data_IF_915149920658
#
_entry.id   IF_915149920658
#
_cell.length_a   1.000
_cell.length_b   1.000
_cell.length_c   1.000
_cell.angle_alpha   90.00
_cell.angle_beta   90.00
_cell.angle_gamma   90.00
#
_symmetry.space_group_name_H-M   'P 1'
#
loop_
_entity.id
_entity.type
_entity.pdbx_description
1 polymer ?
#
# COMPACT_ATOMS: atom_id res chain seq x y z
N UNK A 1 6.10 4.61 30.42
CA UNK A 1 5.32 4.41 29.18
C UNK A 1 6.24 4.21 27.67
N UNK A 2 6.22 3.43 26.99
CA UNK A 2 7.12 3.54 26.14
C UNK A 2 6.93 4.76 24.66
N UNK A 3 7.66 5.61 25.26
CA UNK A 3 7.89 6.57 23.88
C UNK A 3 7.59 6.30 22.74
N UNK A 4 7.22 5.05 21.81
CA UNK A 4 7.27 4.48 21.30
C UNK A 4 5.69 5.07 20.52
N UNK A 5 4.47 5.10 21.53
CA UNK A 5 3.08 4.87 21.28
C UNK A 5 2.67 6.56 21.20
N UNK A 6 3.21 7.21 21.13
CA UNK A 6 3.01 8.72 21.33
C UNK A 6 2.89 9.45 19.03
N UNK A 7 1.10 9.95 19.92
CA UNK A 7 0.74 10.19 17.88
C UNK A 7 1.77 10.33 16.80
N UNK A 8 2.40 11.59 17.17
CA UNK A 8 3.99 11.72 16.36
C UNK A 8 4.96 10.16 16.06
N UNK A 9 5.26 9.97 17.04
CA UNK A 9 6.41 8.72 16.67
C UNK A 9 5.65 7.45 16.34
N UNK A 10 4.05 7.27 15.89
CA UNK A 10 2.91 6.32 15.20
C UNK A 10 3.28 6.67 13.57
N UNK A 11 3.15 7.88 13.22
CA UNK A 11 3.23 8.55 12.30
C UNK A 11 4.12 8.69 11.68
N UNK A 12 5.52 9.00 12.09
CA UNK A 12 6.51 8.64 12.17
C UNK A 12 6.96 7.43 11.21
N UNK A 13 6.56 6.26 11.98
CA UNK A 13 6.42 4.77 12.15
C UNK A 13 5.81 4.77 10.75
N UNK A 14 5.24 4.74 10.68
CA UNK A 14 4.21 4.95 9.07
C UNK A 14 4.75 5.49 7.85
N UNK A 15 5.73 6.28 8.14
CA UNK A 15 6.52 7.00 7.17
C UNK A 15 7.72 6.40 6.60
N UNK A 16 8.15 6.06 7.98
CA UNK A 16 9.62 5.00 7.61
C UNK A 16 9.21 4.05 6.88
N UNK A 17 7.83 3.24 7.25
CA UNK A 17 7.19 1.86 6.54
C UNK A 17 7.20 2.17 5.22
N UNK A 18 7.10 3.46 4.52
CA UNK A 18 6.27 3.75 3.28
C UNK A 18 7.51 3.89 3.04
N UNK A 19 8.81 4.74 3.13
CA UNK A 19 10.29 4.71 2.54
C UNK A 19 10.71 3.49 2.15
N UNK A 20 10.94 2.61 3.24
CA UNK A 20 11.28 1.21 3.36
C UNK A 20 11.24 0.61 2.00
N UNK A 21 9.39 0.49 1.97
CA UNK A 21 8.43 -0.78 1.43
C UNK A 21 8.90 -0.08 -0.18
N UNK A 22 8.86 1.43 -0.30
CA UNK A 22 9.26 2.03 -1.93
C UNK A 22 10.81 2.06 -2.40
N UNK A 23 11.43 2.25 -1.26
CA UNK A 23 13.05 1.92 -1.99
C UNK A 23 13.12 0.30 -1.77
N UNK A 24 12.90 -0.84 -1.38
CA UNK A 24 12.81 -1.76 -1.76
C UNK A 24 12.27 -2.20 -2.62
N UNK A 25 11.08 -1.79 -3.49
CA UNK A 25 10.26 -2.04 -4.29
C UNK A 25 11.24 -1.37 -5.66
N UNK A 26 11.60 -0.14 -5.45
CA UNK A 26 12.18 0.57 -6.86
C UNK A 26 13.76 -0.07 -6.75
N UNK A 27 14.63 -0.17 -5.79
CA UNK A 27 16.20 -0.24 -5.48
C UNK A 27 16.14 -1.91 -5.68
N UNK A 28 15.40 -2.60 -5.00
CA UNK A 28 16.00 -4.17 -4.64
C UNK A 28 15.08 -5.04 -6.01
N UNK A 29 13.91 -4.81 -6.21
CA UNK A 29 12.95 -5.43 -7.28
C UNK A 29 13.02 -5.04 -8.31
N UNK A 30 13.08 -3.99 -8.84
CA UNK A 30 13.23 -3.06 -9.79
C UNK A 30 14.79 -2.94 -10.60
N UNK A 31 15.47 -2.58 -9.90
CA UNK A 31 16.73 -1.97 -10.10
C UNK A 31 17.96 -3.33 -9.97
N UNK A 32 17.94 -4.17 -8.71
CA UNK A 32 18.87 -5.03 -8.86
C UNK A 32 17.97 -6.33 -9.55
N UNK A 33 17.33 -6.85 -9.39
CA UNK A 33 16.21 -8.06 -9.59
C UNK A 33 15.92 -7.55 -10.99
N UNK A 34 15.75 -6.51 -11.72
CA UNK A 34 15.26 -6.31 -12.79
C UNK A 34 13.73 -6.59 -13.20
N UNK A 35 13.18 -6.85 -12.16
CA UNK A 35 11.48 -7.38 -12.44
C UNK A 35 11.02 -5.79 -12.63
N UNK A 36 10.20 -5.82 -13.95
CA UNK A 36 9.21 -4.84 -14.01
C UNK A 36 7.88 -5.38 -12.93
N UNK A 37 7.13 -3.85 -12.96
CA UNK A 37 6.00 -3.80 -12.10
C UNK A 37 4.84 -3.92 -12.73
N UNK A 38 4.07 -5.04 -12.54
CA UNK A 38 2.73 -4.95 -13.13
C UNK A 38 1.85 -4.18 -12.67
N UNK A 39 0.29 -4.10 -13.45
CA UNK A 39 -0.40 -2.76 -13.25
C UNK A 39 -0.71 -2.68 -11.41
N UNK A 40 -1.14 -4.15 -11.05
CA UNK A 40 -1.49 -4.21 -9.72
C UNK A 40 -0.46 -3.85 -9.02
N UNK A 41 1.09 -3.95 -9.07
CA UNK A 41 2.13 -3.91 -8.00
C UNK A 41 2.38 -2.08 -8.23
N UNK A 42 1.83 -1.33 -8.97
CA UNK A 42 2.09 -0.48 -9.49
C UNK A 42 1.05 0.82 -8.58
N UNK A 43 -0.35 -0.01 -8.35
CA UNK A 43 -1.41 0.39 -8.07
C UNK A 43 -1.60 0.64 -6.14
N UNK A 44 -1.20 -0.38 -6.19
CA UNK A 44 -0.27 -0.63 -4.34
C UNK A 44 1.09 0.14 -3.83
N UNK A 45 1.78 0.72 -4.78
CA UNK A 45 2.44 2.00 -4.57
C UNK A 45 1.86 3.01 -4.75
N UNK A 46 1.07 2.99 -5.65
CA UNK A 46 0.27 4.68 -5.35
C UNK A 46 -0.12 4.59 -3.94
N UNK A 47 -1.57 3.96 -3.25
CA UNK A 47 -1.54 3.75 -1.99
C UNK A 47 -0.95 3.56 -1.15
N UNK A 48 -0.13 3.00 -0.80
CA UNK A 48 1.57 3.20 -0.23
C UNK A 48 2.42 4.70 -0.13
N UNK A 49 2.25 5.45 -0.90
CA UNK A 49 2.99 6.55 -1.00
C UNK A 49 1.69 7.52 -0.52
N UNK A 50 0.63 7.60 -0.75
CA UNK A 50 -1.11 7.92 -0.19
C UNK A 50 -0.82 8.29 0.87
N UNK A 51 -0.74 6.96 1.69
CA UNK A 51 -0.42 6.67 3.21
C UNK A 51 0.66 7.56 3.56
N UNK A 52 1.56 7.62 3.18
CA UNK A 52 2.94 8.04 3.45
C UNK A 52 2.97 9.53 3.22
N UNK A 53 2.43 10.19 2.55
CA UNK A 53 2.29 11.45 2.37
C UNK A 53 1.32 12.30 3.34
N UNK A 54 -0.10 11.29 3.96
CA UNK A 54 -0.77 11.89 4.99
C UNK A 54 0.16 11.88 6.61
N UNK A 55 0.41 10.58 6.50
CA UNK A 55 1.41 10.39 7.90
C UNK A 55 2.31 11.70 8.45
N UNK A 56 3.15 11.55 7.23
CA UNK A 56 3.94 12.56 7.15
C UNK A 56 3.88 14.13 7.49
N UNK A 57 2.44 14.71 6.61
CA UNK A 57 1.86 15.94 7.41
C UNK A 57 1.12 15.67 8.42
N UNK A 58 0.44 14.67 8.93
CA UNK A 58 0.56 14.53 10.47
C UNK A 58 1.60 14.56 11.36
N UNK A 59 2.53 14.23 10.81
CA UNK A 59 3.76 13.97 11.68
C UNK A 59 4.36 15.82 12.02
N UNK A 60 4.79 16.68 10.27
CA UNK A 60 5.22 17.42 10.52
C UNK A 60 4.17 18.72 10.99
N UNK A 61 3.14 18.49 10.72
CA UNK A 61 2.43 19.87 11.33
C UNK A 61 2.08 19.30 12.63
N UNK A 62 2.00 18.48 13.56
CA UNK A 62 1.79 17.99 14.77
C UNK A 62 -0.11 18.81 14.94
N UNK A 63 -0.64 18.59 14.41
CA UNK A 63 -1.85 19.54 14.54
C UNK A 63 -2.11 19.53 16.35
N UNK A 64 -3.18 20.03 16.41
CA UNK A 64 -3.22 19.64 18.20
C UNK A 64 -5.29 19.71 17.75
N UNK A 65 -5.71 19.93 16.69
CA UNK A 65 -7.33 19.95 16.72
C UNK A 65 -7.72 18.36 16.18
N UNK A 66 -8.36 17.51 16.99
CA UNK A 66 -9.00 16.44 16.45
C UNK A 66 -9.43 16.29 15.27
N UNK A 67 -10.17 17.21 14.40
CA UNK A 67 -10.73 17.12 13.54
C UNK A 67 -9.66 16.95 12.37
N UNK A 68 -8.48 18.05 12.30
CA UNK A 68 -7.51 18.21 11.26
C UNK A 68 -6.83 16.58 11.69
N UNK A 69 -6.41 16.17 12.55
CA UNK A 69 -5.53 14.68 13.16
C UNK A 69 -6.92 13.52 12.42
N UNK A 70 -8.01 13.72 12.89
CA UNK A 70 -8.65 12.65 12.05
C UNK A 70 -8.71 12.62 10.19
N UNK A 71 -9.19 14.10 9.48
CA UNK A 71 -8.80 13.94 8.42
C UNK A 71 -7.24 13.63 7.75
N UNK A 72 -6.76 13.91 8.35
CA UNK A 72 -4.76 13.22 7.92
C UNK A 72 -5.25 11.59 8.28
N UNK A 73 -5.50 11.29 9.36
CA UNK A 73 -5.91 9.74 9.58
C UNK A 73 -6.47 8.93 8.73
N UNK A 74 -7.74 9.77 7.98
CA UNK A 74 -8.69 8.98 7.07
C UNK A 74 -7.86 8.85 5.30
N UNK A 75 -7.15 10.50 5.18
CA UNK A 75 -6.36 10.39 4.09
C UNK A 75 -5.38 9.30 3.83
N UNK A 76 -4.58 8.83 5.14
CA UNK A 76 -3.34 8.08 5.50
C UNK A 76 -4.02 6.19 5.61
N UNK A 77 -5.27 6.14 5.93
CA UNK A 77 -6.58 4.95 5.77
C UNK A 77 -6.63 4.69 4.98
N UNK A 78 -6.82 5.52 3.92
CA UNK A 78 -7.88 5.32 2.30
C UNK A 78 -6.48 4.60 1.36
N UNK A 79 -5.00 5.14 1.46
CA UNK A 79 -3.72 4.96 1.10
C UNK A 79 -3.71 3.47 1.18
N UNK A 80 -3.13 3.40 2.34
CA UNK A 80 -2.72 1.57 3.11
C UNK A 80 -4.62 0.73 2.82
N UNK A 81 -5.73 1.07 3.12
CA UNK A 81 -6.99 0.73 2.83
C UNK A 81 -7.09 0.38 1.13
N UNK A 82 -6.48 1.17 0.16
CA UNK A 82 -6.57 0.63 -0.71
C UNK A 82 -5.55 -0.31 -1.62
N UNK A 83 -3.73 -0.31 -0.85
CA UNK A 83 -3.20 -0.54 -0.75
C UNK A 83 -3.28 -2.23 -0.67
N UNK A 84 -3.69 -2.19 0.46
CA UNK A 84 -4.13 -3.80 1.09
C UNK A 84 -5.58 -4.54 -0.08
N UNK A 85 -6.61 -3.86 -0.38
CA UNK A 85 -7.54 -4.42 -1.57
C UNK A 85 -7.27 -4.68 -3.03
N UNK A 86 -6.07 -4.09 -2.99
CA UNK A 86 -5.09 -4.31 -4.30
C UNK A 86 -4.71 -5.58 -4.25
N UNK A 87 -3.39 -5.49 -2.84
CA UNK A 87 -2.16 -6.96 -2.50
C UNK A 87 -3.32 -8.24 -2.74
N UNK A 88 -4.55 -7.93 -2.14
CA UNK A 88 -5.28 -8.86 -1.73
C UNK A 88 -5.92 -9.66 -3.23
N UNK A 89 -6.43 -8.59 -4.01
CA UNK A 89 -6.67 -8.93 -5.68
C UNK A 89 -5.75 -9.83 -6.25
N UNK A 90 -4.56 -9.37 -5.55
CA UNK A 90 -2.96 -9.51 -6.31
C UNK A 90 -2.86 -11.34 -6.31
N UNK A 91 -3.00 -11.23 -4.91
CA UNK A 91 -2.69 -12.70 -4.20
C UNK A 91 -3.83 -13.54 -4.72
N UNK A 92 -5.00 -13.12 -4.81
CA UNK A 92 -6.21 -14.22 -5.39
C UNK A 92 -5.72 -14.14 -6.65
N UNK A 93 -5.44 -13.20 -7.34
CA UNK A 93 -4.91 -13.80 -8.66
C UNK A 93 -4.19 -15.08 -9.40
N UNK A 94 -2.95 -14.60 -8.65
CA UNK A 94 -1.38 -15.68 -8.08
C UNK A 94 -2.27 -17.32 -7.85
N UNK A 95 -3.52 -17.32 -7.07
CA UNK A 95 -3.69 -18.34 -6.78
C UNK A 95 -4.89 -19.39 -7.60
N UNK A 96 -5.38 -18.73 -8.78
CA UNK A 96 -6.47 -19.04 -9.94
C UNK A 96 -6.00 -20.18 -10.35
N UNK A 97 -6.94 -21.24 -11.01
CA UNK A 97 -6.39 -22.27 -11.84
C UNK A 97 -5.92 -21.46 -13.10
N UNK A 98 -5.02 -22.65 -13.62
CA UNK A 98 -4.47 -21.74 -15.02
C UNK A 98 -5.06 -21.65 -15.96
N UNK A 99 -6.42 -22.18 -16.28
CA UNK A 99 -7.68 -22.15 -17.13
C UNK A 99 -8.17 -20.91 -16.89
N UNK A 100 -8.12 -19.79 -15.69
CA UNK A 100 -9.40 -18.80 -15.31
C UNK A 100 -8.52 -17.46 -15.04
N UNK A 101 -6.76 -18.30 -15.92
CA UNK A 101 -6.00 -16.81 -15.54
C UNK A 101 -6.10 -16.25 -16.58
N UNK A 102 -6.34 -14.54 -16.54
CA UNK A 102 -6.52 -13.86 -17.75
C UNK A 102 -5.51 -14.19 -18.57
N UNK A 103 -5.54 -13.56 -19.76
CA UNK A 103 -4.25 -13.40 -21.12
C UNK A 103 -3.13 -12.44 -20.44
N UNK A 104 -2.36 -12.47 -20.83
CA UNK A 104 -1.22 -11.15 -20.70
C UNK A 104 -2.02 -9.51 -22.04
N UNK A 105 -2.05 -8.36 -20.83
CA UNK A 105 -2.35 -7.38 -21.33
C UNK A 105 -1.16 -6.72 -21.86
N UNK A 106 -1.95 -5.42 -22.60
CA UNK A 106 -0.56 -4.72 -23.72
C UNK A 106 -0.01 -3.39 -23.02
N UNK A 107 -0.28 -3.66 -21.32
CA UNK A 107 0.27 -3.32 -20.24
C UNK A 107 -0.30 -1.61 -19.90
N UNK A 108 -0.44 -1.49 -18.65
CA UNK A 108 -0.79 -0.19 -18.66
C UNK A 108 -0.24 1.00 -18.78
N UNK A 109 0.57 1.39 -19.67
CA UNK A 109 1.05 2.60 -20.40
C UNK A 109 -0.21 2.26 -21.35
N UNK A 110 -0.03 1.20 -22.07
CA UNK A 110 -0.95 1.25 -23.71
C UNK A 110 -2.72 1.78 -23.33
N UNK A 111 -2.71 1.10 -21.95
CA UNK A 111 -4.32 1.54 -21.33
C UNK A 111 -4.54 2.70 -21.09
N UNK A 112 -3.28 3.41 -20.22
CA UNK A 112 -3.75 4.29 -20.25
C UNK A 112 -3.40 6.19 -21.61
N UNK A 113 -2.84 5.59 -22.45
CA UNK A 113 -2.94 6.07 -23.85
C UNK A 113 -4.20 6.17 -24.53
N UNK A 114 -5.09 4.71 -24.32
CA UNK A 114 -6.18 3.81 -25.23
C UNK A 114 -7.44 4.49 -24.95
N UNK A 115 -7.64 4.22 -23.64
CA UNK A 115 -8.91 4.38 -22.65
C UNK A 115 -8.74 4.98 -21.37
N UNK A 116 -10.73 5.20 -21.46
CA UNK A 116 -10.76 6.18 -20.49
C UNK A 116 -9.96 6.12 -18.99
N UNK A 117 -10.17 6.42 -18.15
CA UNK A 117 -9.86 6.76 -16.46
C UNK A 117 -10.44 5.15 -16.09
N UNK A 118 -11.58 5.38 -16.19
CA UNK A 118 -12.61 4.54 -15.37
C UNK A 118 -12.53 3.28 -15.69
N UNK A 119 -12.10 2.81 -17.51
CA UNK A 119 -12.03 1.67 -18.06
C UNK A 119 -10.75 0.99 -17.41
N UNK A 120 -9.37 1.58 -17.78
CA UNK A 120 -7.94 1.66 -17.37
C UNK A 120 -7.98 0.70 -15.88
N UNK A 121 -8.67 1.26 -15.01
CA UNK A 121 -9.47 0.89 -13.26
C UNK A 121 -10.29 -0.68 -13.95
N UNK A 122 -11.04 -0.63 -14.84
CA UNK A 122 -11.84 -2.03 -14.84
C UNK A 122 -11.02 -3.04 -15.17
N UNK A 123 -9.61 -2.63 -16.12
CA UNK A 123 -9.26 -3.41 -16.81
C UNK A 123 -7.89 -3.87 -15.78
N UNK A 124 -6.98 -2.81 -14.91
CA UNK A 124 -6.40 -3.08 -13.66
C UNK A 124 -6.73 -4.26 -12.39
N UNK A 125 -8.39 -4.17 -11.70
CA UNK A 125 -8.78 -4.88 -11.02
C UNK A 125 -9.22 -6.32 -12.07
N UNK A 126 -9.41 -6.24 -13.28
CA UNK A 126 -9.72 -7.67 -14.07
C UNK A 126 -8.68 -8.16 -13.97
N UNK A 127 -7.05 -7.99 -13.90
CA UNK A 127 -5.89 -8.64 -14.06
C UNK A 127 -5.80 -9.22 -15.39
N UNK A 128 -4.44 -8.99 -15.43
CA UNK A 128 -3.47 -9.56 -16.47
C UNK A 128 -2.47 -11.20 -16.21
N UNK A 129 -2.35 -11.76 -16.96
CA UNK A 129 -0.80 -13.16 -16.53
C UNK A 129 -0.44 -12.63 -16.27
N UNK A 130 0.32 -11.39 -16.21
CA UNK A 130 1.28 -11.22 -15.82
C UNK A 130 1.59 -10.46 -14.16
N UNK A 131 -0.17 -10.26 -13.58
CA UNK A 131 -0.11 -10.00 -12.21
C UNK A 131 -0.26 -11.64 -11.70
N UNK A 132 -0.51 -13.08 -12.36
CA UNK A 132 -0.55 -14.23 -12.13
C UNK A 132 0.54 -14.85 -11.89
N UNK A 133 1.98 -14.12 -12.72
CA UNK A 133 3.15 -15.07 -12.40
C UNK A 133 4.16 -14.75 -11.02
N UNK A 134 4.55 -15.86 -10.64
CA UNK A 134 5.44 -15.52 -9.40
C UNK A 134 6.59 -15.55 -9.84
N UNK A 135 7.14 -14.84 -10.10
CA UNK A 135 8.65 -14.07 -10.60
C UNK A 135 9.73 -14.51 -9.27
N UNK A 136 9.36 -14.32 -8.38
CA UNK A 136 10.41 -14.65 -6.78
C UNK A 136 9.26 -14.90 -5.46
N UNK A 137 10.13 -15.45 -5.04
CA UNK A 137 9.32 -16.16 -3.58
C UNK A 137 10.15 -15.70 -2.52
N UNK A 138 10.44 -15.26 -1.16
CA UNK A 138 10.83 -15.36 0.17
C UNK A 138 10.43 -16.05 1.06
N UNK A 139 10.89 -17.04 1.31
CA UNK A 139 10.32 -18.09 2.80
C UNK A 139 9.35 -18.62 1.94
N UNK A 140 9.20 -18.44 0.62
CA UNK A 140 7.56 -19.67 0.04
C UNK A 140 6.73 -18.47 0.01
N UNK A 141 6.43 -17.01 0.22
CA UNK A 141 5.85 -16.37 -0.10
C UNK A 141 5.91 -15.53 -1.51
N UNK A 142 5.54 -14.84 -1.89
CA UNK A 142 5.42 -14.58 -3.30
C UNK A 142 5.33 -12.68 -3.00
N UNK A 143 5.71 -12.17 -3.70
CA UNK A 143 5.79 -10.47 -3.60
C UNK A 143 4.32 -10.10 -2.78
N UNK A 144 3.06 -9.98 -3.76
CA UNK A 144 1.50 -9.97 -3.17
C UNK A 144 1.62 -10.27 -2.18
N UNK A 145 1.71 -11.36 -1.56
CA UNK A 145 1.57 -12.12 -0.19
C UNK A 145 2.46 -11.28 1.26
N UNK A 146 3.43 -10.90 1.00
CA UNK A 146 4.69 -10.20 1.56
C UNK A 146 4.10 -9.00 1.44
N UNK A 147 3.91 -8.19 0.74
CA UNK A 147 3.03 -7.30 0.81
C UNK A 147 1.64 -7.18 1.48
N UNK A 148 0.88 -8.02 1.19
CA UNK A 148 -0.54 -8.26 2.07
C UNK A 148 0.10 -8.07 3.21
N UNK A 149 0.70 -9.20 3.64
CA UNK A 149 0.87 -9.02 5.20
C UNK A 149 1.47 -7.87 6.13
N UNK A 150 2.16 -6.84 5.14
CA UNK A 150 2.50 -6.01 5.80
C UNK A 150 1.44 -4.72 5.42
N UNK A 151 0.70 -4.26 4.38
CA UNK A 151 -0.23 -3.64 4.51
C UNK A 151 -1.33 -3.79 5.94
N UNK A 152 -1.30 -5.21 5.95
CA UNK A 152 -2.35 -6.14 7.15
C UNK A 152 -1.83 -5.40 8.62
N UNK A 153 -0.04 -5.41 8.62
CA UNK A 153 0.12 -5.33 9.69
C UNK A 153 0.05 -3.03 9.70
N UNK A 154 0.58 -2.69 9.22
CA UNK A 154 0.41 -1.43 8.68
C UNK A 154 -1.16 -1.20 9.38
N UNK A 155 -2.62 -1.62 8.74
CA UNK A 155 -3.68 -1.52 9.25
C UNK A 155 -3.89 -1.67 10.82
N UNK A 156 -3.53 -2.54 11.00
CA UNK A 156 -3.23 -2.32 13.03
C UNK A 156 -3.00 -1.29 13.48
N UNK A 157 -1.57 -0.90 12.95
CA UNK A 157 -0.91 0.75 13.45
C UNK A 157 -1.83 1.60 13.14
N UNK A 158 -2.53 1.85 12.06
CA UNK A 158 -3.60 2.47 12.09
C UNK A 158 -4.72 2.99 12.79
N UNK A 159 -5.54 1.65 13.78
CA UNK A 159 -6.32 1.16 14.74
C UNK A 159 -5.74 1.54 15.74
N UNK A 160 -3.88 1.49 16.05
CA UNK A 160 -3.90 2.11 17.25
C UNK A 160 -3.25 3.69 16.94
N UNK A 161 -3.03 4.32 16.03
CA UNK A 161 -3.19 5.56 15.84
C UNK A 161 -4.44 5.87 16.10
N UNK A 162 -6.05 5.68 15.59
CA UNK A 162 -7.00 6.12 15.96
C UNK A 162 -7.34 5.86 17.51
N UNK A 163 -6.89 4.85 17.91
CA UNK A 163 -7.28 4.60 19.40
C UNK A 163 -6.27 6.25 20.27
N UNK A 164 -5.67 6.47 19.96
CA UNK A 164 -4.85 7.69 20.47
C UNK A 164 -5.16 9.05 19.86
N UNK A 165 -6.07 9.24 18.83
CA UNK A 165 -6.85 10.62 18.79
C UNK A 165 -7.84 10.11 19.79
N UNK A 166 -8.95 9.69 19.69
CA UNK A 166 -9.74 9.63 20.44
C UNK A 166 -9.73 9.38 21.79
N UNK A 167 -8.52 8.46 22.61
CA UNK A 167 -8.30 9.03 23.56
C UNK A 167 -6.54 9.60 24.02
N UNK A 168 -7.03 10.71 24.03
CA UNK A 168 -5.37 11.82 23.74
C UNK A 168 -5.03 11.38 25.41
N UNK A 169 -3.84 11.09 26.01
CA UNK A 169 -3.31 10.83 27.21
C UNK A 169 -3.36 12.48 27.19
N UNK A 170 -4.41 12.95 28.65
CA UNK A 170 -3.96 13.74 29.59
C UNK A 170 -2.68 14.26 29.91
N UNK A 171 -1.87 14.91 29.11
CA UNK A 171 -0.22 15.36 29.47
C UNK A 171 -0.55 16.38 30.18
N UNK A 172 0.03 15.99 31.97
CA UNK A 172 -0.21 16.92 32.75
C UNK A 172 1.53 17.52 32.87
#
# INVERSE_FOLDING_TARGET
>A
MLPLTTYRNLQVFLVVMAVIGMSFALFFLQRYMGFTPCPLCIFQRIGLIVMGVFALMAALFHPKSMAVRLVLWLGSLAGIGWSTVVAGRHVWLQHLPADQVPSCGPGLDYWLDTLPILQVFKEVFAGSGECAAIDWTFMGLSIPEQSLILFSLLLVVHGLVLWRIVRPIASK
#
